data_IF_119191698921
#
_entry.id   IF_119191698921
#
_cell.length_a   1.000
_cell.length_b   1.000
_cell.length_c   1.000
_cell.angle_alpha   90.00
_cell.angle_beta   90.00
_cell.angle_gamma   90.00
#
_symmetry.space_group_name_H-M   'P 1'
#
loop_
_entity.id
_entity.type
_entity.pdbx_description
1 polymer ?
#
# COMPACT_ATOMS: atom_id res chain seq x y z
N UNK A 1 10.12 -11.66 4.43
CA UNK A 1 9.11 -10.39 3.30
C UNK A 1 8.16 -10.12 4.28
N UNK A 2 7.56 -8.49 4.39
CA UNK A 2 6.68 -8.34 4.81
C UNK A 2 5.27 -7.60 3.72
N UNK A 3 4.54 -8.25 4.07
CA UNK A 3 3.06 -7.31 2.85
C UNK A 3 2.40 -6.91 3.98
N UNK A 4 1.92 -5.43 4.05
CA UNK A 4 0.58 -4.49 4.23
C UNK A 4 -0.75 -4.75 3.61
N UNK A 5 -1.59 -5.68 3.91
CA UNK A 5 -3.27 -5.74 3.36
C UNK A 5 -3.97 -4.21 4.32
N UNK A 6 -4.29 -2.81 3.36
CA UNK A 6 -5.03 -2.01 3.71
C UNK A 6 -6.43 -2.74 3.26
N UNK A 7 -7.60 -2.15 4.05
CA UNK A 7 -9.03 -2.53 3.85
C UNK A 7 -9.20 -0.84 3.28
N UNK A 8 -9.30 -0.83 1.87
CA UNK A 8 -9.91 0.31 1.19
C UNK A 8 -11.18 0.98 1.27
N UNK A 9 -11.93 0.44 2.13
CA UNK A 9 -13.59 0.68 2.22
C UNK A 9 -13.34 1.49 3.97
N UNK A 10 -12.43 0.43 4.57
CA UNK A 10 -12.40 0.99 5.99
C UNK A 10 -11.68 1.94 6.24
N UNK A 11 -10.59 2.05 5.59
CA UNK A 11 -9.32 2.92 5.61
C UNK A 11 -9.84 4.65 5.44
N UNK A 12 -10.77 4.63 4.68
CA UNK A 12 -11.65 6.21 4.70
C UNK A 12 -12.40 6.60 5.67
N UNK A 13 -12.64 5.84 6.61
CA UNK A 13 -13.53 5.88 7.69
C UNK A 13 -12.59 6.02 8.94
N UNK A 14 -11.12 5.50 9.02
CA UNK A 14 -10.00 6.26 9.97
C UNK A 14 -9.76 7.56 10.26
N UNK A 15 -10.74 7.85 11.04
CA UNK A 15 -10.13 9.38 11.54
C UNK A 15 -9.43 9.57 12.98
N UNK A 16 -8.64 9.65 12.88
CA UNK A 16 -8.58 10.19 14.40
C UNK A 16 -9.28 10.99 14.70
N UNK A 17 -9.96 11.14 16.01
CA UNK A 17 -11.22 12.54 16.26
C UNK A 17 -10.20 13.35 17.17
N UNK A 18 -10.50 14.07 16.07
CA UNK A 18 -9.92 15.65 15.92
C UNK A 18 -9.51 16.38 17.33
N UNK A 19 -8.20 16.82 17.16
CA UNK A 19 -7.81 17.77 17.95
C UNK A 19 -8.64 18.73 18.21
N UNK A 20 -9.35 18.61 19.70
CA UNK A 20 -9.47 20.01 20.07
C UNK A 20 -8.36 20.63 20.30
N UNK A 21 -7.90 21.64 19.57
CA UNK A 21 -7.28 22.77 20.15
C UNK A 21 -7.72 23.64 21.45
N UNK A 22 -7.26 23.52 22.45
CA UNK A 22 -7.87 23.90 24.16
C UNK A 22 -8.25 25.53 23.73
N UNK A 23 -7.25 26.14 22.58
CA UNK A 23 -7.95 27.45 22.24
C UNK A 23 -8.66 27.95 21.21
N UNK A 24 -9.14 26.78 20.08
CA UNK A 24 -9.94 26.67 19.06
C UNK A 24 -11.10 27.20 18.84
N UNK A 25 -11.50 28.41 18.17
CA UNK A 25 -12.81 28.83 18.46
C UNK A 25 -13.82 27.64 18.17
N UNK A 26 -14.94 27.64 18.74
CA UNK A 26 -15.82 26.39 18.49
C UNK A 26 -15.89 26.15 17.26
N UNK A 27 -16.22 27.36 16.44
CA UNK A 27 -16.63 27.02 15.49
C UNK A 27 -14.85 26.77 14.11
N UNK A 28 -14.08 26.51 14.54
CA UNK A 28 -12.99 26.17 13.75
C UNK A 28 -13.08 24.69 13.11
N UNK A 29 -13.28 25.15 11.57
CA UNK A 29 -12.82 23.65 10.80
C UNK A 29 -12.33 22.61 11.72
N UNK A 30 -13.00 21.01 12.02
CA UNK A 30 -12.32 20.24 12.61
C UNK A 30 -11.71 19.50 11.06
N UNK A 31 -10.13 19.94 11.49
CA UNK A 31 -8.80 19.05 10.51
C UNK A 31 -8.58 18.16 11.25
N UNK A 32 -9.72 16.94 10.90
CA UNK A 32 -9.19 15.34 11.08
C UNK A 32 -7.85 14.47 10.72
N UNK A 33 -6.73 14.38 11.00
CA UNK A 33 -6.06 13.48 9.91
C UNK A 33 -6.83 12.33 9.53
N UNK A 34 -6.46 12.31 8.29
CA UNK A 34 -7.30 10.73 7.82
C UNK A 34 -6.49 10.27 6.72
N UNK A 35 -6.60 8.57 6.57
CA UNK A 35 -6.11 7.87 5.67
C UNK A 35 -6.96 8.91 4.10
N UNK A 36 -6.41 8.77 2.97
CA UNK A 36 -6.57 8.97 1.87
C UNK A 36 -5.53 7.68 0.85
N UNK A 37 -6.59 7.22 0.42
CA UNK A 37 -6.45 6.41 -1.09
C UNK A 37 -6.10 7.07 -2.06
N UNK A 38 -5.00 7.79 -2.71
CA UNK A 38 -4.39 8.23 -4.03
C UNK A 38 -4.27 7.48 -5.20
N UNK A 39 -5.03 7.84 -6.78
CA UNK A 39 -4.80 7.13 -7.44
C UNK A 39 -3.81 8.11 -8.16
N UNK A 40 -2.07 7.86 -8.35
CA UNK A 40 -1.43 8.52 -9.05
C UNK A 40 -1.83 8.68 -10.84
N UNK A 41 -1.72 9.58 -11.52
CA UNK A 41 -2.09 9.76 -13.03
C UNK A 41 -0.97 8.57 -13.66
N UNK A 42 -2.14 7.52 -14.47
CA UNK A 42 -1.03 6.65 -15.36
C UNK A 42 -0.51 6.83 -16.60
N UNK A 43 -0.97 8.29 -17.09
CA UNK A 43 -0.91 8.49 -18.33
C UNK A 43 0.55 8.83 -18.71
N UNK A 44 1.36 9.24 -17.70
CA UNK A 44 2.45 9.03 -17.91
C UNK A 44 3.76 8.34 -17.75
N UNK A 45 3.28 7.63 -17.25
CA UNK A 45 3.69 6.15 -16.36
C UNK A 45 3.40 4.97 -16.38
N UNK A 46 3.99 4.01 -17.54
CA UNK A 46 3.36 2.85 -17.42
C UNK A 46 3.31 1.85 -16.11
N UNK A 47 4.94 1.71 -16.03
CA UNK A 47 4.79 1.11 -14.87
C UNK A 47 3.28 0.86 -13.40
N UNK A 48 2.98 1.95 -13.37
CA UNK A 48 2.04 2.32 -12.41
C UNK A 48 0.81 2.18 -13.13
N UNK A 49 0.84 1.93 -14.59
CA UNK A 49 -0.61 1.49 -15.21
C UNK A 49 -0.32 0.03 -14.93
N UNK A 50 0.56 -0.54 -15.23
CA UNK A 50 0.63 -2.02 -15.16
C UNK A 50 0.99 -2.46 -13.79
N UNK A 51 1.27 -2.35 -12.72
CA UNK A 51 1.14 -2.29 -11.42
C UNK A 51 -0.66 -2.17 -10.91
N UNK A 52 -1.77 -1.36 -11.29
CA UNK A 52 -2.44 -1.07 -10.87
C UNK A 52 -2.19 -0.04 -9.80
N UNK A 53 -1.47 0.59 -9.21
CA UNK A 53 -0.73 1.20 -8.12
C UNK A 53 -1.87 1.90 -7.44
N UNK A 54 -1.69 1.88 -5.94
CA UNK A 54 -2.53 3.01 -5.14
C UNK A 54 -1.50 3.74 -4.38
N UNK A 55 -1.45 4.79 -4.21
CA UNK A 55 -0.58 5.27 -2.75
C UNK A 55 -1.95 5.47 -1.77
N UNK A 56 -1.17 5.73 -0.47
CA UNK A 56 -2.13 6.50 0.54
C UNK A 56 -1.22 7.48 1.39
N UNK A 57 -1.56 8.47 1.61
CA UNK A 57 -1.53 9.17 2.46
C UNK A 57 -2.10 9.61 3.62
N UNK A 58 -1.55 10.28 4.61
CA UNK A 58 -1.96 10.54 5.43
C UNK A 58 -2.24 12.25 5.73
N UNK A 59 -3.92 12.70 5.22
CA UNK A 59 -4.27 13.62 4.94
C UNK A 59 -4.01 14.81 5.95
N UNK A 60 -3.91 16.16 6.29
CA UNK A 60 -3.93 16.68 7.38
C UNK A 60 -3.17 16.22 7.93
N UNK A 61 -1.96 15.82 8.11
CA UNK A 61 -1.04 15.45 8.79
C UNK A 61 -0.05 16.24 9.07
N UNK A 62 -0.29 17.41 9.19
CA UNK A 62 0.66 18.73 9.68
C UNK A 62 -0.10 18.83 11.36
N UNK A 63 -1.21 18.86 11.56
CA UNK A 63 -1.45 18.63 12.94
C UNK A 63 -1.09 17.72 14.04
N UNK A 64 -0.81 16.49 13.24
CA UNK A 64 -0.26 15.44 13.63
C UNK A 64 1.16 15.63 13.96
N UNK A 65 1.90 15.94 12.89
CA UNK A 65 3.24 16.78 13.17
C UNK A 65 3.67 17.62 14.06
N UNK A 66 2.61 18.57 14.52
CA UNK A 66 2.96 19.48 15.71
C UNK A 66 2.38 19.02 16.64
N UNK A 67 1.80 18.04 17.17
CA UNK A 67 1.57 16.80 18.30
C UNK A 67 2.32 16.06 18.50
N UNK A 68 3.25 15.06 17.73
CA UNK A 68 3.84 14.46 18.00
C UNK A 68 5.38 14.92 17.64
N UNK A 69 5.69 16.20 18.01
CA UNK A 69 7.12 16.90 17.98
C UNK A 69 8.14 16.59 16.55
N UNK A 70 7.07 16.82 15.78
CA UNK A 70 8.05 17.06 14.52
C UNK A 70 7.83 15.44 13.58
N UNK A 71 7.08 14.93 14.47
CA UNK A 71 7.67 12.81 13.55
C UNK A 71 6.05 13.10 12.51
N UNK A 72 6.50 12.84 11.63
CA UNK A 72 4.99 12.03 10.33
C UNK A 72 4.87 10.78 10.84
N UNK A 73 3.20 10.57 10.68
CA UNK A 73 3.01 9.46 11.57
C UNK A 73 3.22 8.56 10.40
N UNK A 74 3.72 7.31 10.43
CA UNK A 74 3.44 6.02 9.35
C UNK A 74 1.88 5.71 9.35
N UNK A 75 2.05 4.74 8.43
CA UNK A 75 0.84 4.13 8.41
C UNK A 75 0.26 3.06 9.66
N UNK A 76 1.14 2.64 10.03
CA UNK A 76 0.81 1.35 10.95
C UNK A 76 0.48 2.36 12.19
N UNK A 77 1.71 3.11 12.75
CA UNK A 77 1.06 4.10 14.14
C UNK A 77 -0.01 4.98 13.85
N UNK A 78 -0.57 5.38 12.96
CA UNK A 78 -1.23 6.02 13.04
C UNK A 78 -2.78 5.16 12.82
N UNK A 79 -2.93 3.68 12.79
CA UNK A 79 -4.25 3.24 12.31
C UNK A 79 -4.06 2.79 13.86
N UNK A 80 -3.27 2.63 14.66
CA UNK A 80 -3.06 2.09 15.99
C UNK A 80 -3.61 2.70 16.93
N UNK A 81 -3.52 4.70 16.63
CA UNK A 81 -3.71 5.55 17.28
C UNK A 81 -5.03 5.75 17.21
N UNK A 82 -5.29 5.56 16.12
CA UNK A 82 -7.14 5.90 15.64
C UNK A 82 -8.12 4.80 16.41
N UNK A 83 -7.47 3.29 16.74
CA UNK A 83 -8.38 2.35 17.25
C UNK A 83 -9.05 2.08 16.35
N UNK A 84 -9.47 1.59 15.05
CA UNK A 84 -10.92 1.41 14.40
C UNK A 84 -11.30 0.44 14.87
N UNK A 85 -12.61 0.25 15.27
CA UNK A 85 -13.17 -1.28 15.64
C UNK A 85 -13.00 -2.44 14.29
N UNK A 86 -12.94 -1.96 13.32
CA UNK A 86 -12.93 -2.76 12.59
C UNK A 86 -11.48 -2.90 11.75
N UNK A 87 -10.82 -3.98 11.35
CA UNK A 87 -9.80 -4.38 10.85
C UNK A 87 -9.71 -3.64 9.69
N UNK A 88 -8.66 -2.38 9.73
CA UNK A 88 -8.32 -1.86 8.75
C UNK A 88 -6.73 -1.53 8.21
N UNK A 89 -5.58 -2.16 8.92
CA UNK A 89 -4.71 -3.08 8.12
C UNK A 89 -4.33 -4.22 9.12
N UNK A 90 -3.57 -5.09 7.79
CA UNK A 90 -2.89 -6.39 8.61
C UNK A 90 -1.81 -6.49 8.13
N UNK A 91 -0.91 -6.67 8.75
CA UNK A 91 0.57 -7.21 8.85
C UNK A 91 0.60 -9.13 8.44
N UNK A 92 1.21 -9.20 7.02
CA UNK A 92 1.53 -10.41 6.68
C UNK A 92 2.81 -10.54 6.59
N UNK A 93 3.19 -11.39 7.53
CA UNK A 93 4.66 -12.34 7.49
C UNK A 93 4.86 -13.35 6.56
N UNK A 94 5.58 -13.08 5.65
CA UNK A 94 5.96 -14.44 4.82
C UNK A 94 7.35 -14.60 5.30
N UNK A 95 7.41 -15.81 6.00
CA UNK A 95 9.03 -16.81 5.45
C UNK A 95 9.58 -16.67 4.81
N UNK A 96 10.69 -16.89 4.89
CA UNK A 96 11.93 -16.93 3.75
C UNK A 96 11.56 -18.32 2.62
N UNK A 97 10.95 -19.17 3.47
CA UNK A 97 11.47 -20.84 2.81
C UNK A 97 9.67 -20.97 2.08
N UNK A 98 9.03 -20.21 2.49
CA UNK A 98 7.11 -19.91 1.30
C UNK A 98 7.56 -19.15 0.44
N UNK A 99 8.77 -18.56 -0.05
CA UNK A 99 8.87 -17.69 -1.16
C UNK A 99 8.52 -18.16 -2.68
N UNK A 100 9.20 -19.60 -2.66
CA UNK A 100 8.81 -20.60 -4.12
C UNK A 100 7.34 -20.59 -4.06
N UNK A 101 6.78 -21.26 -3.10
CA UNK A 101 5.20 -21.17 -3.33
C UNK A 101 4.36 -20.25 -3.20
N UNK A 102 4.93 -18.74 -2.79
CA UNK A 102 3.91 -17.67 -3.33
C UNK A 102 4.81 -17.22 -5.14
N UNK A 103 5.24 -17.19 -5.50
CA UNK A 103 6.09 -17.10 -6.72
C UNK A 103 5.39 -18.40 -7.40
N UNK A 104 4.77 -19.41 -7.34
CA UNK A 104 4.11 -20.33 -8.47
C UNK A 104 2.53 -20.12 -8.18
N UNK A 105 2.12 -19.78 -7.02
CA UNK A 105 0.84 -18.80 -6.88
C UNK A 105 0.91 -17.80 -7.53
N UNK A 106 1.50 -16.64 -7.35
CA UNK A 106 1.83 -15.28 -8.03
C UNK A 106 1.64 -16.07 -9.68
N UNK A 107 2.68 -16.76 -10.34
CA UNK A 107 2.45 -17.53 -11.83
C UNK A 107 1.08 -17.57 -11.97
N UNK A 108 0.34 -18.47 -11.89
CA UNK A 108 -1.07 -18.94 -11.64
C UNK A 108 -1.81 -17.45 -11.80
N UNK A 109 -1.55 -16.63 -10.61
CA UNK A 109 -2.72 -15.52 -11.13
C UNK A 109 -2.20 -14.87 -11.71
N UNK A 110 -1.08 -14.87 -13.23
CA UNK A 110 -0.17 -14.08 -14.18
C UNK A 110 -0.24 -13.21 -13.78
N UNK A 111 0.70 -13.24 -12.05
CA UNK A 111 1.50 -11.91 -11.94
C UNK A 111 2.75 -12.63 -11.88
N UNK A 112 3.90 -11.30 -12.98
CA UNK A 112 5.44 -11.95 -12.82
C UNK A 112 5.72 -10.77 -12.92
N UNK A 113 7.33 -10.75 -13.28
CA UNK A 113 8.00 -9.46 -13.80
C UNK A 113 7.80 -8.48 -14.89
N UNK A 114 7.34 -9.21 -15.75
CA UNK A 114 7.24 -8.15 -17.19
C UNK A 114 5.95 -7.86 -16.79
N UNK A 115 5.09 -8.35 -16.13
CA UNK A 115 3.54 -7.85 -15.88
C UNK A 115 3.42 -6.79 -14.53
N UNK A 116 4.42 -6.75 -13.83
CA UNK A 116 4.49 -5.40 -13.08
C UNK A 116 5.18 -4.35 -13.25
N UNK A 117 6.30 -4.85 -14.26
CA UNK A 117 7.80 -3.92 -14.91
C UNK A 117 7.75 -4.27 -16.26
N UNK A 118 6.77 -4.02 -17.35
CA UNK A 118 6.87 -4.34 -18.31
C UNK A 118 8.49 -3.64 -18.87
N UNK A 119 9.25 -4.06 -18.94
CA UNK A 119 10.71 -3.64 -19.70
C UNK A 119 11.09 -4.90 -20.68
N UNK A 120 11.19 -4.35 -21.74
CA UNK A 120 11.89 -5.21 -22.50
C UNK A 120 12.74 -6.66 -22.37
N UNK A 121 13.44 -6.24 -21.08
CA UNK A 121 14.69 -7.15 -20.13
C UNK A 121 13.78 -8.63 -19.73
N UNK A 122 12.67 -8.09 -18.86
CA UNK A 122 11.36 -8.39 -17.96
C UNK A 122 10.94 -9.41 -18.98
N UNK A 123 10.59 -9.07 -20.37
CA UNK A 123 9.43 -9.72 -21.13
C UNK A 123 10.57 -10.52 -21.30
N UNK A 124 11.76 -10.32 -22.53
CA UNK A 124 12.73 -11.93 -22.18
C UNK A 124 13.08 -12.61 -21.48
N UNK A 125 13.35 -12.15 -20.48
CA UNK A 125 13.76 -13.19 -19.36
C UNK A 125 11.93 -13.94 -18.88
N UNK A 126 11.29 -13.78 -18.88
CA UNK A 126 10.02 -14.27 -18.50
C UNK A 126 9.63 -15.37 -19.47
N UNK A 127 10.14 -15.22 -21.44
CA UNK A 127 9.99 -16.19 -22.17
C UNK A 127 10.93 -17.04 -22.29
N UNK A 128 11.85 -16.82 -21.80
CA UNK A 128 13.22 -17.35 -21.67
C UNK A 128 13.07 -18.71 -20.42
N UNK A 129 12.37 -17.76 -19.18
CA UNK A 129 12.00 -19.04 -18.35
C UNK A 129 10.92 -20.02 -18.52
N UNK A 130 10.04 -19.57 -19.30
CA UNK A 130 8.59 -20.63 -20.10
C UNK A 130 9.60 -21.21 -20.72
N UNK A 131 10.54 -20.94 -21.60
CA UNK A 131 11.13 -21.68 -22.79
C UNK A 131 11.74 -23.27 -22.07
N UNK A 132 12.49 -22.60 -20.97
CA UNK A 132 13.50 -23.90 -20.24
C UNK A 132 12.37 -24.83 -19.35
N UNK A 133 11.50 -24.28 -18.72
CA UNK A 133 10.49 -25.13 -18.45
C UNK A 133 9.75 -26.46 -19.29
N UNK A 134 9.01 -26.03 -20.43
CA UNK A 134 8.88 -27.03 -21.47
C UNK A 134 10.20 -27.91 -21.86
N UNK A 135 11.16 -27.51 -22.23
CA UNK A 135 11.78 -28.40 -22.47
C UNK A 135 12.42 -29.28 -21.45
N UNK A 136 12.20 -29.26 -20.14
CA UNK A 136 12.18 -30.03 -19.20
C UNK A 136 11.13 -31.38 -18.97
N UNK A 137 10.20 -31.23 -20.25
CA UNK A 137 8.76 -31.78 -19.79
C UNK A 137 8.75 -32.84 -21.18
N UNK A 138 10.21 -32.67 -22.05
CA UNK A 138 10.15 -33.63 -23.77
C UNK A 138 11.27 -34.62 -23.39
#
# INVERSE_FOLDING_TARGET
>A
MVVWALHKRHARDVATEGVSFPNAPHNAPRFDPRIEVVRPSTRDNPFLAAQAGLFTAIARSGIYFLKSGGRRPDLEGFVAEARPQVLVLRKLLLAHEHAADLIEVLRRERVSRSTLMPTMDNVAQDIRTKWMQHSDLA
#
